data_IF_942060922240
#
_entry.id   IF_942060922240
#
_cell.length_a   1.000
_cell.length_b   1.000
_cell.length_c   1.000
_cell.angle_alpha   90.00
_cell.angle_beta   90.00
_cell.angle_gamma   90.00
#
_symmetry.space_group_name_H-M   'P 1'
#
loop_
_entity.id
_entity.type
_entity.pdbx_description
1 polymer ?
#
# COMPACT_ATOMS: atom_id res chain seq x y z
N UNK A 1 -0.52 -13.77 -6.84
CA UNK A 1 -0.27 -12.51 -7.21
C UNK A 1 0.21 -12.76 -8.40
N UNK A 2 0.96 -13.41 -8.68
CA UNK A 2 1.71 -13.11 -9.90
C UNK A 2 2.78 -12.41 -10.28
N UNK A 3 3.16 -11.89 -8.94
CA UNK A 3 4.27 -10.71 -9.38
C UNK A 3 5.88 -11.90 -8.81
N UNK A 4 6.65 -11.24 -9.95
CA UNK A 4 7.95 -12.30 -9.78
C UNK A 4 9.03 -11.23 -9.10
N UNK A 5 9.96 -11.85 -8.85
CA UNK A 5 10.95 -10.62 -7.92
C UNK A 5 11.95 -9.97 -8.90
N UNK A 6 12.24 -11.00 -10.28
CA UNK A 6 12.85 -9.77 -11.47
C UNK A 6 12.09 -8.60 -11.97
N UNK A 7 11.03 -8.55 -11.55
CA UNK A 7 9.70 -7.35 -12.08
C UNK A 7 8.98 -7.37 -10.99
N UNK A 8 9.61 -6.61 -10.00
CA UNK A 8 9.21 -6.13 -8.27
C UNK A 8 8.80 -4.94 -8.48
N UNK A 9 9.03 -4.19 -9.94
CA UNK A 9 8.74 -2.61 -10.32
C UNK A 9 7.11 -2.71 -10.56
N UNK A 10 6.31 -3.61 -10.65
CA UNK A 10 5.46 -4.07 -10.89
C UNK A 10 4.55 -3.59 -9.82
N UNK A 11 4.99 -4.85 -8.84
CA UNK A 11 4.46 -4.35 -7.45
C UNK A 11 4.41 -3.32 -6.94
N UNK A 12 5.50 -2.92 -7.01
CA UNK A 12 6.21 -1.23 -6.41
C UNK A 12 4.71 -0.43 -6.76
N UNK A 13 4.61 -0.43 -8.20
CA UNK A 13 3.79 0.47 -9.24
C UNK A 13 2.11 -0.02 -8.72
N UNK A 14 1.73 -1.46 -8.70
CA UNK A 14 0.61 -1.82 -8.44
C UNK A 14 0.48 -1.25 -6.30
N UNK A 15 1.48 -0.85 -5.51
CA UNK A 15 0.66 -0.88 -4.53
C UNK A 15 0.56 0.32 -4.33
N UNK A 16 1.65 1.65 -5.14
CA UNK A 16 1.28 3.18 -4.53
C UNK A 16 -0.14 3.61 -5.46
N UNK A 17 -0.30 2.68 -6.53
CA UNK A 17 -1.84 2.98 -7.48
C UNK A 17 -2.82 2.65 -6.18
N UNK A 18 -2.82 1.53 -5.70
CA UNK A 18 -3.45 0.88 -4.53
C UNK A 18 -3.60 2.11 -3.59
N UNK A 19 -2.27 2.27 -2.66
CA UNK A 19 -2.48 3.60 -2.05
C UNK A 19 -2.96 5.04 -1.98
N UNK A 20 -3.06 5.41 -3.94
CA UNK A 20 -3.43 6.45 -4.49
C UNK A 20 -4.91 6.50 -4.23
N UNK A 21 -5.41 5.33 -4.67
CA UNK A 21 -7.11 5.35 -5.37
C UNK A 21 -7.93 4.67 -4.09
N UNK A 22 -6.82 4.23 -2.73
CA UNK A 22 -8.08 3.27 -2.10
C UNK A 22 -8.66 4.24 -0.61
N UNK A 23 -9.16 4.37 0.01
CA UNK A 23 -9.54 4.72 1.24
C UNK A 23 -8.74 4.59 2.21
N UNK A 24 -8.35 5.84 2.94
CA UNK A 24 -7.81 5.75 4.02
C UNK A 24 -8.51 5.26 5.03
N UNK A 25 -8.65 3.91 5.47
CA UNK A 25 -9.86 3.70 6.86
C UNK A 25 -8.78 3.95 8.25
N UNK A 26 -7.79 4.56 8.46
CA UNK A 26 -6.91 5.06 9.61
C UNK A 26 -5.50 5.83 9.12
N UNK A 27 -5.88 7.19 9.72
CA UNK A 27 -4.45 7.89 10.11
C UNK A 27 -4.43 8.45 11.06
N UNK A 28 -2.67 8.42 11.33
CA UNK A 28 -2.58 9.17 13.01
C UNK A 28 -1.71 9.65 12.86
N UNK A 29 -1.08 10.58 13.55
CA UNK A 29 0.07 11.18 13.76
C UNK A 29 1.08 10.77 14.68
N UNK A 30 2.10 10.42 13.97
CA UNK A 30 3.24 9.86 15.09
C UNK A 30 4.41 11.02 15.24
N UNK A 31 5.62 10.78 16.26
CA UNK A 31 6.47 11.71 16.37
C UNK A 31 7.35 12.04 15.20
N UNK A 32 6.92 11.14 14.01
CA UNK A 32 7.94 11.42 12.98
C UNK A 32 6.92 11.28 11.85
N UNK A 33 5.88 12.24 12.44
CA UNK A 33 4.64 12.36 11.25
C UNK A 33 3.69 11.21 10.88
N UNK A 34 2.60 12.00 9.57
CA UNK A 34 1.72 10.83 9.36
C UNK A 34 1.52 9.54 9.09
N UNK A 35 1.24 8.40 10.05
CA UNK A 35 1.10 7.22 9.30
C UNK A 35 -0.43 6.90 8.83
N UNK A 36 -1.08 6.19 7.70
CA UNK A 36 -2.18 6.20 7.00
C UNK A 36 -1.98 4.54 6.83
N UNK A 37 -3.04 4.37 7.06
CA UNK A 37 -3.52 2.78 7.08
C UNK A 37 -4.69 2.57 5.79
N UNK A 38 -4.02 2.28 4.44
CA UNK A 38 -5.15 2.27 3.36
C UNK A 38 -5.39 1.03 3.08
N UNK A 39 -6.92 0.58 2.93
CA UNK A 39 -7.14 -0.86 2.15
C UNK A 39 -8.15 -0.76 0.96
N UNK A 40 -7.88 -1.89 0.16
CA UNK A 40 -8.41 -1.88 -1.04
C UNK A 40 -8.07 -3.11 -1.53
N UNK A 41 -8.29 -3.69 -2.97
CA UNK A 41 -8.59 -4.36 -3.93
C UNK A 41 -7.11 -3.93 -4.62
N UNK A 42 -6.39 -4.80 -4.43
CA UNK A 42 -4.56 -4.72 -5.37
C UNK A 42 -4.99 -5.50 -6.60
N UNK A 43 -4.19 -4.50 -7.85
CA UNK A 43 -4.31 -4.99 -9.25
C UNK A 43 -3.43 -6.09 -9.40
N UNK A 44 -3.22 -7.14 -9.61
CA UNK A 44 -1.96 -8.43 -9.66
C UNK A 44 -2.38 -8.59 -11.30
N UNK A 45 -0.82 -8.70 -11.54
CA UNK A 45 -0.60 -8.71 -13.15
C UNK A 45 -1.67 -10.76 -13.89
N UNK A 46 -1.91 -11.54 -12.82
CA UNK A 46 -2.41 -12.54 -12.86
C UNK A 46 -3.76 -12.44 -12.96
N UNK A 47 -4.56 -11.33 -13.29
CA UNK A 47 -5.60 -10.83 -12.82
C UNK A 47 -7.18 -10.81 -11.70
N UNK A 48 -6.43 -11.02 -10.71
CA UNK A 48 -6.67 -11.47 -9.44
C UNK A 48 -6.73 -9.92 -8.53
N UNK A 49 -7.51 -9.87 -7.83
CA UNK A 49 -7.68 -8.56 -7.05
C UNK A 49 -7.93 -8.97 -5.63
N UNK A 50 -6.98 -9.57 -4.68
CA UNK A 50 -6.75 -9.38 -3.63
C UNK A 50 -7.20 -8.39 -2.73
N UNK A 51 -8.29 -8.04 -1.90
CA UNK A 51 -7.85 -6.72 -0.49
C UNK A 51 -7.06 -6.69 0.12
N UNK A 52 -6.00 -6.00 0.14
CA UNK A 52 -4.91 -6.29 0.53
C UNK A 52 -4.67 -4.52 1.84
N UNK A 53 -3.97 -4.32 2.96
CA UNK A 53 -3.75 -3.93 3.60
C UNK A 53 -2.60 -3.12 3.82
N UNK A 54 -2.49 -1.88 3.26
CA UNK A 54 -1.03 -1.05 3.42
C UNK A 54 -0.77 -0.02 4.15
N UNK A 55 0.33 -0.02 4.58
CA UNK A 55 0.60 0.98 5.59
C UNK A 55 1.64 1.92 4.96
N UNK A 56 1.35 3.62 5.18
CA UNK A 56 2.47 4.50 4.21
C UNK A 56 2.88 5.38 5.30
N UNK A 57 3.74 5.69 5.68
CA UNK A 57 4.37 6.96 6.51
C UNK A 57 4.46 8.14 5.52
N UNK A 58 4.11 9.23 6.25
CA UNK A 58 4.38 10.54 5.28
C UNK A 58 5.26 11.28 6.80
N UNK A 59 6.98 11.46 6.30
CA UNK A 59 7.78 11.65 7.31
C UNK A 59 7.70 13.10 7.27
N UNK A 60 8.27 14.09 8.25
CA UNK A 60 8.04 15.24 8.66
C UNK A 60 9.41 15.84 7.67
N UNK A 61 8.47 16.92 6.56
CA UNK A 61 10.09 17.34 5.47
C UNK A 61 10.22 16.62 4.60
N UNK A 62 9.13 15.22 3.98
CA UNK A 62 9.37 14.47 2.92
C UNK A 62 8.13 15.05 1.81
N UNK A 63 8.61 15.24 0.63
CA UNK A 63 7.29 15.19 -0.46
C UNK A 63 6.38 13.89 -0.63
N UNK A 64 6.81 12.76 -0.42
CA UNK A 64 6.06 11.69 -0.37
C UNK A 64 6.31 11.00 0.66
N UNK A 65 4.83 9.83 1.16
CA UNK A 65 4.83 9.03 1.83
C UNK A 65 6.03 7.44 1.21
N UNK A 66 6.19 7.19 2.48
CA UNK A 66 7.27 5.77 2.32
C UNK A 66 5.94 4.55 2.69
N UNK A 67 6.32 3.58 1.77
CA UNK A 67 5.56 2.35 2.53
C UNK A 67 5.96 2.03 3.18
N UNK A 68 5.75 1.57 4.71
CA UNK A 68 6.19 0.85 5.36
C UNK A 68 5.90 -0.91 5.79
N UNK A 69 4.54 -1.56 5.05
CA UNK A 69 4.12 -2.56 4.98
C UNK A 69 2.92 -2.90 4.12
N UNK A 70 3.08 -3.47 3.38
CA UNK A 70 1.93 -4.36 2.85
C UNK A 70 1.74 -5.99 3.10
N UNK A 71 0.14 -5.97 2.98
CA UNK A 71 -0.27 -7.80 3.29
C UNK A 71 -1.74 -7.68 2.90
N UNK A 72 -1.70 -8.92 2.54
CA UNK A 72 -3.57 -9.67 1.96
C UNK A 72 -4.02 -9.07 3.72
N UNK A 73 -5.26 -8.76 3.04
CA UNK A 73 -6.65 -9.41 4.24
C UNK A 73 -7.20 -10.89 3.94
N UNK A 74 -6.72 -11.72 5.16
CA UNK A 74 -7.82 -12.38 4.91
C UNK A 74 -9.35 -12.24 5.01
N UNK A 75 -9.94 -13.10 3.87
CA UNK A 75 -11.69 -12.54 4.60
C UNK A 75 -11.55 -14.05 5.37
N UNK A 76 -11.70 -13.60 6.74
CA UNK A 76 -12.22 -13.89 7.70
C UNK A 76 -13.60 -14.15 7.61
#
# INVERSE_FOLDING_TARGET
MGFEPDTWQILAEALREHGRTHEIVRAYETGFGTRSIVEGELNTPDGRRPRVRSVWQFDEGTIAPRLITAYPLEDS
#
